data_IF_187438786915
#
_entry.id   IF_187438786915
#
_cell.length_a   1.000
_cell.length_b   1.000
_cell.length_c   1.000
_cell.angle_alpha   90.00
_cell.angle_beta   90.00
_cell.angle_gamma   90.00
#
_symmetry.space_group_name_H-M   'P 1'
#
loop_
_entity.id
_entity.type
_entity.pdbx_description
1 polymer ?
#
# COMPACT_ATOMS: atom_id res chain seq x y z
N UNK A 1 6.66 21.39 3.74
CA UNK A 1 5.06 21.53 2.99
C UNK A 1 4.87 20.59 1.82
N UNK A 2 3.93 19.29 2.37
CA UNK A 2 3.85 18.60 1.38
C UNK A 2 2.54 18.49 0.27
N UNK A 3 2.41 19.18 -0.83
CA UNK A 3 1.21 19.34 -1.85
C UNK A 3 1.31 17.77 -2.45
N UNK A 4 0.60 16.73 -2.57
CA UNK A 4 0.26 15.95 -3.14
C UNK A 4 -0.37 15.98 -4.11
N UNK A 5 -0.74 15.11 -5.38
CA UNK A 5 -1.83 14.56 -6.43
C UNK A 5 -1.63 12.82 -6.31
N UNK A 6 -3.20 12.58 -5.76
CA UNK A 6 -4.18 11.03 -5.87
C UNK A 6 -4.19 11.35 -6.84
N UNK A 7 -4.27 10.31 -8.21
CA UNK A 7 -4.89 10.03 -9.34
C UNK A 7 -5.52 8.66 -8.98
N UNK A 8 -7.13 8.67 -8.98
CA UNK A 8 -7.50 7.35 -8.46
C UNK A 8 -8.84 7.00 -9.08
N UNK A 9 -8.73 6.01 -8.71
CA UNK A 9 -10.16 4.85 -9.42
C UNK A 9 -11.43 4.81 -7.83
N UNK A 10 -12.30 4.03 -8.84
CA UNK A 10 -13.06 3.58 -7.10
C UNK A 10 -12.43 2.90 -6.15
N UNK A 11 -12.12 2.07 -6.46
CA UNK A 11 -11.05 1.73 -5.20
C UNK A 11 -10.10 2.57 -4.58
N UNK A 12 -9.33 3.84 -5.40
CA UNK A 12 -8.24 4.60 -4.89
C UNK A 12 -9.76 5.57 -3.98
N UNK A 13 -10.66 5.81 -4.40
CA UNK A 13 -11.39 6.94 -3.78
C UNK A 13 -11.73 6.04 -1.76
N UNK A 14 -11.35 5.01 -2.27
CA UNK A 14 -11.56 4.55 -0.55
C UNK A 14 -10.32 4.92 0.15
N UNK A 15 -9.36 5.41 -0.04
CA UNK A 15 -8.20 6.08 0.47
C UNK A 15 -8.60 7.79 1.36
N UNK A 16 -9.36 8.43 0.66
CA UNK A 16 -9.71 9.68 0.07
C UNK A 16 -11.20 9.70 0.97
N UNK A 17 -12.04 8.84 0.98
CA UNK A 17 -13.37 8.80 2.12
C UNK A 17 -12.67 8.27 3.06
N UNK A 18 -11.93 7.16 3.29
CA UNK A 18 -11.27 6.48 4.46
C UNK A 18 -10.82 7.66 5.13
N UNK A 19 -9.90 8.28 4.73
CA UNK A 19 -9.45 9.29 5.71
C UNK A 19 -10.16 10.61 5.93
N UNK A 20 -11.42 10.90 5.37
CA UNK A 20 -12.54 11.77 6.23
C UNK A 20 -13.11 11.03 7.17
N UNK A 21 -13.23 9.70 7.60
CA UNK A 21 -14.08 9.38 8.39
C UNK A 21 -12.95 9.10 9.11
N UNK A 22 -11.20 8.58 9.08
CA UNK A 22 -10.23 8.58 10.24
C UNK A 22 -10.45 9.98 10.97
N UNK A 23 -10.47 11.14 10.16
CA UNK A 23 -10.67 12.28 11.17
C UNK A 23 -11.78 12.38 12.30
N UNK A 24 -12.94 11.61 11.95
CA UNK A 24 -14.24 11.83 12.67
C UNK A 24 -14.17 11.04 13.32
N UNK A 25 -13.45 9.98 13.80
CA UNK A 25 -13.24 8.62 14.35
C UNK A 25 -13.22 8.75 15.94
N UNK A 26 -11.99 9.44 16.27
CA UNK A 26 -11.85 9.75 17.90
C UNK A 26 -12.05 11.53 18.32
N UNK A 27 -11.81 11.79 19.66
CA UNK A 27 -11.57 13.20 19.62
C UNK A 27 -10.25 13.20 19.76
N UNK A 28 -9.81 14.60 19.25
CA UNK A 28 -8.91 15.34 18.64
C UNK A 28 -8.68 14.31 16.85
N UNK A 29 -8.84 13.53 16.44
CA UNK A 29 -7.98 13.05 15.43
C UNK A 29 -8.45 14.07 14.14
N UNK A 30 -9.56 14.95 14.12
CA UNK A 30 -9.48 16.14 13.24
C UNK A 30 -8.57 17.04 13.12
N UNK A 31 -7.80 17.30 14.22
CA UNK A 31 -6.23 17.75 14.48
C UNK A 31 -5.00 16.86 13.79
N UNK A 32 -5.23 15.50 14.18
CA UNK A 32 -4.14 14.38 14.39
C UNK A 32 -4.03 13.91 12.78
N UNK A 33 -5.07 14.06 11.75
CA UNK A 33 -5.50 13.77 10.75
C UNK A 33 -5.52 14.29 9.46
N UNK A 34 -5.47 15.85 10.14
CA UNK A 34 -5.77 16.59 9.62
C UNK A 34 -5.15 17.01 7.60
N UNK A 35 -6.16 16.95 6.81
CA UNK A 35 -5.98 17.19 5.42
C UNK A 35 -6.49 18.34 4.79
N UNK A 36 -5.66 18.92 3.55
CA UNK A 36 -6.60 19.49 2.86
C UNK A 36 -6.88 19.55 1.65
N UNK A 37 -7.85 19.55 0.84
CA UNK A 37 -7.86 19.13 -0.83
C UNK A 37 -8.00 20.19 -1.87
N UNK A 38 -7.62 20.06 -3.31
CA UNK A 38 -7.53 20.79 -4.29
C UNK A 38 -6.93 22.29 -4.28
N UNK A 39 -5.87 22.21 -3.94
CA UNK A 39 -5.53 23.43 -4.06
C UNK A 39 -5.27 24.62 -2.78
N UNK A 40 -5.74 23.68 -1.79
CA UNK A 40 -6.26 24.53 -0.43
C UNK A 40 -5.11 24.50 0.36
N UNK A 41 -3.74 24.21 0.11
CA UNK A 41 -2.77 23.88 1.61
C UNK A 41 -2.97 25.18 2.15
N UNK A 42 -3.18 24.59 3.71
CA UNK A 42 -2.72 24.84 5.31
C UNK A 42 -0.92 24.45 5.77
N UNK A 43 -1.01 25.41 6.59
CA UNK A 43 0.46 25.11 7.71
C UNK A 43 0.31 23.78 8.03
N UNK A 44 1.03 23.01 8.13
CA UNK A 44 0.79 21.41 8.84
C UNK A 44 0.00 20.79 8.63
N UNK A 45 -0.69 20.92 7.82
CA UNK A 45 -1.77 20.03 6.78
C UNK A 45 -1.01 19.22 5.38
N UNK A 46 -1.81 18.09 5.67
CA UNK A 46 -1.17 17.28 3.88
C UNK A 46 -2.02 17.54 3.26
N UNK A 47 -1.69 18.46 1.88
CA UNK A 47 -2.78 18.69 0.62
C UNK A 47 -2.84 18.34 -0.20
N UNK A 48 -3.93 17.39 -0.61
CA UNK A 48 -4.41 16.18 -1.73
C UNK A 48 -5.39 17.11 -2.30
N UNK A 49 -4.63 17.06 -3.74
CA UNK A 49 -5.20 17.67 -5.20
C UNK A 49 -5.72 15.58 -5.93
N UNK A 50 -7.27 15.79 -5.41
CA UNK A 50 -7.73 14.32 -5.76
C UNK A 50 -8.15 14.63 -6.82
N UNK A 51 -7.82 13.55 -8.12
CA UNK A 51 -7.99 13.69 -9.57
C UNK A 51 -9.33 13.01 -9.77
N UNK A 52 -10.23 12.73 -8.50
CA UNK A 52 -11.37 11.55 -9.22
C UNK A 52 -12.18 12.50 -10.56
N UNK A 53 -12.12 12.45 -11.67
CA UNK A 53 -12.87 12.76 -12.49
C UNK A 53 -13.78 11.19 -13.59
N UNK A 54 -13.92 10.44 -12.59
CA UNK A 54 -14.86 9.29 -13.19
C UNK A 54 -14.12 8.14 -14.33
N UNK A 55 -12.77 8.44 -14.20
CA UNK A 55 -12.18 7.61 -15.32
C UNK A 55 -10.50 7.32 -14.72
N UNK A 56 -9.77 7.87 -13.98
CA UNK A 56 -8.70 7.79 -13.99
C UNK A 56 -8.01 6.61 -12.73
N UNK A 57 -8.42 5.63 -13.78
CA UNK A 57 -8.24 4.29 -13.16
C UNK A 57 -6.72 3.57 -14.12
N UNK A 58 -5.73 3.34 -13.47
CA UNK A 58 -4.96 2.46 -14.22
C UNK A 58 -5.81 1.49 -14.81
N UNK A 59 -6.81 0.53 -14.25
CA UNK A 59 -7.08 -0.24 -15.56
C UNK A 59 -8.01 0.29 -16.57
N UNK A 60 -8.39 1.31 -16.45
CA UNK A 60 -8.99 2.01 -17.56
C UNK A 60 -7.81 2.73 -18.88
N UNK A 61 -6.83 2.67 -18.58
CA UNK A 61 -5.74 4.09 -19.01
C UNK A 61 -3.99 2.93 -19.24
N UNK A 62 -4.05 1.73 -19.37
CA UNK A 62 -3.30 0.94 -19.76
C UNK A 62 -3.02 0.77 -21.22
N UNK A 63 -3.60 0.86 -21.78
CA UNK A 63 -3.41 1.42 -23.52
C UNK A 63 -1.55 1.66 -23.98
N UNK A 64 -1.17 0.93 -24.16
CA UNK A 64 0.79 1.30 -24.37
C UNK A 64 0.46 2.28 -26.13
N UNK A 65 1.08 3.57 -26.20
CA UNK A 65 1.33 3.86 -27.49
C UNK A 65 2.43 3.68 -28.27
N UNK A 66 2.99 4.24 -29.65
CA UNK A 66 3.52 3.93 -30.31
C UNK A 66 4.84 4.32 -29.83
N UNK A 67 4.81 4.84 -28.65
CA UNK A 67 6.46 5.28 -27.83
C UNK A 67 6.61 4.06 -26.55
N UNK A 68 5.57 3.21 -26.53
CA UNK A 68 5.90 2.11 -25.33
C UNK A 68 5.38 2.63 -23.89
N UNK A 69 4.69 3.68 -23.85
CA UNK A 69 4.17 4.39 -22.87
C UNK A 69 2.43 4.13 -23.02
N UNK A 70 2.26 3.95 -21.62
CA UNK A 70 0.53 3.70 -21.10
C UNK A 70 0.10 4.75 -20.83
N UNK A 71 -1.36 5.19 -21.01
CA UNK A 71 -1.73 6.18 -21.29
C UNK A 71 -1.66 7.06 -19.92
N UNK A 72 -1.76 5.96 -18.49
CA UNK A 72 -2.18 6.94 -17.43
C UNK A 72 -0.19 7.31 -17.43
N UNK A 73 0.97 6.79 -17.67
CA UNK A 73 1.91 7.38 -17.57
C UNK A 73 2.24 8.87 -18.66
N UNK A 74 1.88 8.97 -19.77
CA UNK A 74 1.59 10.08 -20.87
C UNK A 74 0.97 11.52 -20.10
N UNK A 75 -0.50 10.85 -19.09
CA UNK A 75 -1.08 12.37 -18.71
C UNK A 75 -0.31 12.29 -17.22
N UNK A 76 0.50 11.17 -16.67
CA UNK A 76 1.43 11.58 -15.21
C UNK A 76 2.49 13.11 -15.86
N UNK A 77 2.97 12.69 -16.68
CA UNK A 77 3.92 13.30 -17.53
C UNK A 77 3.20 14.81 -17.91
N UNK A 78 2.00 15.05 -18.51
CA UNK A 78 1.63 16.19 -18.83
C UNK A 78 1.24 16.82 -17.62
N UNK A 79 0.65 16.70 -16.99
CA UNK A 79 0.49 16.90 -15.27
C UNK A 79 1.46 17.78 -14.58
N UNK A 80 2.77 16.35 -14.59
CA UNK A 80 3.95 17.20 -13.74
C UNK A 80 4.59 18.10 -14.56
N UNK A 81 4.49 18.23 -16.40
CA UNK A 81 4.90 19.26 -16.72
C UNK A 81 4.18 20.85 -16.96
N UNK A 82 3.10 20.56 -15.89
CA UNK A 82 2.81 22.16 -16.21
C UNK A 82 3.15 22.57 -15.32
N UNK A 83 3.60 24.17 -15.07
CA UNK A 83 3.91 24.15 -13.62
C UNK A 83 3.06 25.05 -12.95
N UNK A 84 1.55 24.92 -13.04
CA UNK A 84 1.04 24.98 -12.34
C UNK A 84 0.77 23.97 -11.15
N UNK A 85 1.59 22.92 -11.66
CA UNK A 85 1.64 21.81 -10.72
C UNK A 85 3.04 21.54 -10.18
N UNK A 86 3.75 22.45 -10.27
CA UNK A 86 5.42 22.39 -9.72
C UNK A 86 5.47 22.14 -8.10
N UNK A 87 4.07 22.41 -7.66
CA UNK A 87 3.90 22.04 -6.15
C UNK A 87 4.07 20.62 -5.86
N UNK A 88 3.68 19.75 -6.52
CA UNK A 88 2.99 18.13 -6.39
C UNK A 88 4.90 17.86 -6.29
N UNK A 89 4.83 16.93 -4.70
CA UNK A 89 5.76 16.11 -4.52
C UNK A 89 5.65 14.48 -4.40
N UNK A 90 4.39 14.30 -4.04
CA UNK A 90 4.14 12.74 -4.32
C UNK A 90 2.61 12.44 -5.46
N UNK A 91 2.59 11.68 -5.68
CA UNK A 91 2.17 11.11 -6.91
C UNK A 91 2.17 9.19 -6.47
N UNK A 92 0.50 9.00 -6.26
CA UNK A 92 0.06 7.67 -6.27
C UNK A 92 -1.07 7.85 -7.56
N UNK A 93 -0.75 6.26 -8.62
CA UNK A 93 -2.15 5.80 -8.97
C UNK A 93 -2.87 4.93 -8.33
N UNK A 94 -3.83 4.47 -8.81
CA UNK A 94 -4.62 2.97 -8.04
C UNK A 94 -5.81 2.13 -8.93
N UNK A 95 -5.61 1.07 -9.12
CA UNK A 95 -6.29 0.19 -9.86
C UNK A 95 -7.78 -0.21 -8.69
N UNK A 96 -8.49 -0.57 -10.14
CA UNK A 96 -9.84 -0.80 -9.61
C UNK A 96 -9.85 -2.14 -9.25
N UNK A 97 -9.08 -2.89 -10.62
CA UNK A 97 -8.76 -4.36 -10.27
C UNK A 97 -7.83 -4.91 -11.09
N UNK A 98 -6.70 -5.45 -10.28
CA UNK A 98 -5.18 -5.40 -11.17
C UNK A 98 -5.68 -6.91 -11.83
N UNK A 99 -6.93 -7.03 -12.28
CA UNK A 99 -6.24 -8.61 -12.82
C UNK A 99 -7.08 -8.25 -14.42
N UNK A 100 -6.08 -8.86 -15.24
CA UNK A 100 -6.05 -9.29 -16.83
C UNK A 100 -5.53 -7.76 -17.40
N UNK A 101 -4.55 -7.16 -16.42
CA UNK A 101 -3.67 -6.06 -16.17
C UNK A 101 -1.81 -6.21 -16.58
N UNK A 102 -0.89 -5.64 -17.26
CA UNK A 102 0.13 -5.50 -17.71
C UNK A 102 0.90 -5.02 -15.84
N UNK A 103 1.38 -5.68 -15.60
CA UNK A 103 1.89 -5.35 -13.89
C UNK A 103 3.41 -5.40 -13.84
N UNK A 104 3.77 -5.92 -14.95
CA UNK A 104 5.79 -5.60 -15.18
C UNK A 104 5.36 -4.00 -16.19
N UNK A 105 4.68 -3.98 -16.76
CA UNK A 105 4.79 -2.70 -17.46
C UNK A 105 3.86 -1.65 -16.58
N UNK A 106 3.60 -1.53 -15.88
CA UNK A 106 3.00 -0.56 -14.63
C UNK A 106 4.38 -0.51 -13.52
N UNK A 107 5.14 -1.47 -13.59
CA UNK A 107 6.52 -0.97 -12.81
C UNK A 107 7.49 -0.48 -13.49
N UNK A 108 7.86 -0.92 -14.85
CA UNK A 108 8.48 0.16 -15.69
C UNK A 108 7.98 1.50 -16.12
N UNK A 109 7.04 1.71 -16.42
CA UNK A 109 6.43 3.19 -16.46
C UNK A 109 6.63 4.29 -15.30
N UNK A 110 6.66 3.48 -13.72
CA UNK A 110 6.43 4.01 -12.54
C UNK A 110 8.08 4.35 -12.37
N UNK A 111 9.29 3.57 -13.00
CA UNK A 111 10.20 3.73 -12.59
C UNK A 111 11.28 4.37 -13.59
N UNK A 112 10.48 4.34 -15.07
CA UNK A 112 10.63 5.93 -15.71
C UNK A 112 9.97 7.02 -15.29
N UNK A 113 9.49 7.37 -14.69
CA UNK A 113 8.29 8.67 -14.14
C UNK A 113 9.15 9.05 -12.67
N UNK A 114 9.74 7.88 -11.98
CA UNK A 114 11.13 7.89 -11.24
C UNK A 114 12.42 8.46 -11.79
N UNK A 115 12.77 7.64 -12.82
CA UNK A 115 13.83 8.78 -13.69
C UNK A 115 13.81 9.82 -13.99
N UNK A 116 12.22 10.49 -14.35
CA UNK A 116 12.38 11.66 -14.77
C UNK A 116 12.18 12.69 -13.64
N UNK A 117 11.10 12.32 -12.75
CA UNK A 117 10.64 13.63 -11.83
C UNK A 117 11.37 13.35 -10.42
N UNK A 118 11.62 11.82 -9.94
CA UNK A 118 12.36 11.76 -8.70
C UNK A 118 13.70 12.29 -8.14
N UNK A 119 14.21 12.52 -7.08
CA UNK A 119 15.08 13.09 -6.18
C UNK A 119 16.44 13.51 -7.60
N UNK A 120 16.82 12.30 -8.01
CA UNK A 120 17.64 12.33 -9.35
C UNK A 120 17.10 12.58 -10.70
N UNK A 121 16.07 12.59 -10.46
CA UNK A 121 15.41 13.01 -12.13
C UNK A 121 15.95 14.38 -12.94
N UNK A 122 15.74 13.68 -14.47
CA UNK A 122 16.24 14.12 -15.91
C UNK A 122 15.59 15.53 -15.60
N UNK A 123 14.46 15.57 -14.89
CA UNK A 123 13.72 16.82 -14.91
C UNK A 123 13.37 17.84 -13.62
N UNK A 124 14.73 18.02 -13.25
CA UNK A 124 14.79 18.73 -12.19
C UNK A 124 16.10 19.61 -12.43
N UNK A 125 15.98 20.75 -11.66
CA UNK A 125 16.85 21.89 -11.79
C UNK A 125 17.41 22.55 -13.03
N UNK A 126 18.30 23.07 -13.67
CA UNK A 126 18.70 23.98 -14.44
C UNK A 126 18.55 22.96 -15.63
N UNK A 127 17.85 23.02 -16.35
CA UNK A 127 17.35 22.62 -17.75
C UNK A 127 16.32 21.62 -17.58
N UNK A 128 15.73 21.06 -16.36
CA UNK A 128 14.50 20.78 -16.28
C UNK A 128 13.31 21.20 -16.28
N UNK A 129 12.16 20.47 -16.08
CA UNK A 129 10.91 21.50 -16.07
C UNK A 129 10.24 21.84 -14.85
N UNK A 130 10.84 21.22 -13.38
CA UNK A 130 10.59 20.95 -12.28
C UNK A 130 11.69 22.04 -11.32
N UNK A 131 11.28 22.39 -10.24
CA UNK A 131 12.19 22.30 -8.70
C UNK A 131 12.12 21.54 -7.81
N UNK A 132 11.06 20.86 -7.67
CA UNK A 132 10.57 19.86 -6.70
C UNK A 132 10.20 18.63 -7.16
N UNK A 133 11.20 17.70 -6.44
CA UNK A 133 11.17 16.10 -6.44
C UNK A 133 9.43 15.25 -6.07
N UNK A 134 9.51 14.26 -7.21
CA UNK A 134 8.53 13.76 -6.90
C UNK A 134 8.69 12.39 -6.16
N UNK A 135 8.00 12.25 -5.33
CA UNK A 135 7.91 10.52 -4.28
C UNK A 135 6.86 9.88 -5.82
N UNK A 136 7.05 8.71 -5.92
CA UNK A 136 6.09 7.55 -7.01
C UNK A 136 5.98 6.78 -5.57
N UNK A 137 4.04 6.22 -5.20
CA UNK A 137 3.75 5.63 -4.60
C UNK A 137 3.20 4.08 -5.18
N UNK A 138 3.96 2.95 -5.16
CA UNK A 138 3.53 1.93 -5.88
C UNK A 138 1.86 1.64 -5.07
N UNK A 139 1.09 1.18 -5.75
CA UNK A 139 -0.03 0.40 -5.09
C UNK A 139 -0.25 -1.36 -5.90
N UNK A 140 -0.28 -1.91 -4.79
CA UNK A 140 -1.43 -3.20 -5.69
C UNK A 140 -2.71 -3.28 -5.83
N UNK A 141 -3.21 -4.20 -6.39
CA UNK A 141 -5.10 -4.38 -6.36
C UNK A 141 -5.75 -5.20 -5.14
N UNK A 142 -6.62 -4.95 -4.82
CA UNK A 142 -7.68 -5.96 -4.66
C UNK A 142 -7.80 -7.50 -4.92
N UNK A 143 -7.88 -8.13 -3.83
CA UNK A 143 -8.13 -9.69 -4.27
C UNK A 143 -9.45 -9.99 -5.02
N UNK A 144 -9.42 -10.59 -5.56
CA UNK A 144 -10.41 -11.53 -6.21
C UNK A 144 -11.62 -12.57 -5.99
N UNK A 145 -10.94 -12.93 -4.54
CA UNK A 145 -11.36 -14.79 -4.24
C UNK A 145 -10.52 -15.58 -4.89
N UNK A 146 -9.91 -15.31 -5.84
CA UNK A 146 -8.86 -16.05 -6.92
C UNK A 146 -8.08 -17.37 -6.03
N UNK A 147 -8.02 -17.22 -4.98
CA UNK A 147 -6.64 -17.17 -4.42
C UNK A 147 -5.40 -16.58 -4.57
N UNK A 148 -4.18 -17.46 -4.72
CA UNK A 148 -2.85 -17.45 -4.99
C UNK A 148 -2.74 -18.08 -6.33
N UNK A 149 -3.34 -17.49 -7.09
CA UNK A 149 -3.43 -17.63 -8.62
C UNK A 149 -1.86 -17.23 -9.59
N UNK A 150 -1.59 -18.17 -9.84
CA UNK A 150 -0.44 -17.90 -10.79
C UNK A 150 -0.58 -17.31 -12.19
N UNK A 151 -1.65 -17.22 -12.94
CA UNK A 151 -1.45 -16.49 -13.70
C UNK A 151 -1.21 -14.80 -13.47
N UNK A 152 -0.51 -15.04 -14.87
CA UNK A 152 0.54 -13.51 -14.74
C UNK A 152 -0.48 -12.39 -14.90
N UNK A 153 -1.78 -12.16 -14.42
CA UNK A 153 -2.62 -11.32 -14.98
C UNK A 153 -3.48 -11.48 -13.77
N UNK A 154 -2.66 -12.06 -13.02
CA UNK A 154 -3.86 -12.47 -10.79
C UNK A 154 -3.87 -11.12 -10.66
N UNK A 155 -4.36 -10.85 -9.51
CA UNK A 155 -4.06 -10.10 -8.47
C UNK A 155 -3.03 -10.52 -7.30
N UNK A 156 -2.97 -11.78 -6.91
CA UNK A 156 -1.61 -12.52 -6.83
C UNK A 156 -0.56 -11.76 -6.87
N UNK A 157 -0.39 -12.05 -8.58
CA UNK A 157 0.50 -11.82 -9.31
C UNK A 157 1.36 -10.53 -9.02
N UNK A 158 0.18 -9.27 -9.42
CA UNK A 158 0.43 -8.19 -8.98
C UNK A 158 1.13 -7.65 -7.96
N UNK A 159 0.44 -8.40 -6.69
CA UNK A 159 0.93 -7.95 -5.30
C UNK A 159 1.88 -8.88 -4.84
N UNK A 160 2.74 -10.09 -5.65
CA UNK A 160 4.10 -10.25 -5.18
C UNK A 160 5.28 -9.72 -6.47
N UNK A 161 4.40 -9.29 -7.41
CA UNK A 161 5.96 -8.87 -8.26
C UNK A 161 5.93 -7.27 -8.26
N UNK A 162 4.63 -6.84 -7.44
CA UNK A 162 5.03 -5.01 -7.55
C UNK A 162 5.81 -4.81 -5.70
N UNK A 163 4.97 -5.98 -4.69
CA UNK A 163 6.07 -5.60 -3.37
C UNK A 163 7.24 -6.39 -3.73
N UNK A 164 7.81 -7.35 -4.51
CA UNK A 164 8.97 -7.64 -4.63
C UNK A 164 10.03 -6.46 -5.40
N UNK A 165 9.14 -6.30 -6.18
CA UNK A 165 9.77 -4.93 -6.88
C UNK A 165 9.90 -3.24 -5.78
N UNK A 166 9.39 -3.37 -5.11
CA UNK A 166 9.21 -2.15 -4.10
C UNK A 166 10.39 -2.33 -3.01
N UNK A 167 10.61 -3.88 -2.25
CA UNK A 167 11.26 -3.86 -1.25
C UNK A 167 12.91 -4.15 -1.96
N UNK A 168 13.05 -4.64 -2.72
CA UNK A 168 14.57 -4.88 -3.96
C UNK A 168 14.81 -3.11 -3.69
N UNK A 169 14.15 -2.40 -4.54
CA UNK A 169 14.43 -0.90 -4.88
C UNK A 169 14.12 0.46 -3.37
N UNK A 170 13.51 -0.61 -2.71
CA UNK A 170 13.79 1.16 -1.72
C UNK A 170 12.15 1.92 -2.01
N UNK A 171 10.75 1.17 -2.35
CA UNK A 171 9.56 1.83 -3.08
C UNK A 171 9.14 2.08 -1.77
N UNK A 172 8.23 3.23 -1.81
CA UNK A 172 7.14 3.22 -1.09
C UNK A 172 5.66 2.64 -2.15
N UNK A 173 5.24 1.29 -1.10
CA UNK A 173 4.00 0.84 -1.36
C UNK A 173 2.48 0.80 -0.64
N UNK A 174 1.61 0.79 -1.49
CA UNK A 174 0.77 0.44 -0.75
C UNK A 174 -0.01 -0.84 -0.89
N UNK A 175 0.00 -1.67 -0.22
CA UNK A 175 -0.55 -2.94 -0.50
C UNK A 175 -1.52 -3.30 -0.54
N UNK A 176 -2.63 -2.87 -1.13
CA UNK A 176 -3.90 -3.89 -1.04
C UNK A 176 -4.56 -5.06 -0.61
N UNK A 177 -3.37 -5.66 -1.64
CA UNK A 177 -3.66 -7.29 -1.32
C UNK A 177 -3.14 -7.82 -0.01
N UNK A 178 -1.82 -7.57 0.70
CA UNK A 178 -1.80 -7.81 2.12
C UNK A 178 -2.93 -7.38 2.90
N UNK A 179 -3.09 -6.13 2.72
CA UNK A 179 -4.45 -5.05 3.90
C UNK A 179 -5.58 -6.59 3.92
N UNK A 180 -6.32 -6.96 2.54
CA UNK A 180 -6.90 -7.54 2.17
C UNK A 180 -7.45 -8.78 2.61
N UNK A 181 -6.20 -9.66 2.46
CA UNK A 181 -5.88 -10.78 3.07
C UNK A 181 -5.65 -11.01 4.39
N UNK A 182 -5.50 -9.96 5.00
CA UNK A 182 -5.19 -10.43 6.20
C UNK A 182 -6.21 -9.84 7.72
N UNK A 183 -6.83 -10.89 8.27
CA UNK A 183 -7.66 -10.33 9.64
C UNK A 183 -6.91 -9.18 10.42
N UNK A 184 -7.85 -8.95 11.12
CA UNK A 184 -7.45 -7.93 12.24
C UNK A 184 -6.68 -8.54 13.68
N UNK A 185 -6.80 -10.36 13.81
CA UNK A 185 -6.08 -11.07 13.97
C UNK A 185 -4.57 -11.32 13.72
N UNK A 186 -4.51 -10.96 11.95
CA UNK A 186 -3.45 -11.48 11.13
C UNK A 186 -3.35 -12.69 10.60
N UNK A 187 -4.92 -13.32 10.77
CA UNK A 187 -4.91 -14.56 10.36
C UNK A 187 -5.07 -14.46 8.99
N UNK A 188 -4.05 -15.04 8.12
CA UNK A 188 -4.14 -15.27 6.41
C UNK A 188 -5.27 -15.85 5.56
N UNK A 189 -6.15 -15.22 4.85
CA UNK A 189 -6.90 -15.46 3.59
C UNK A 189 -7.09 -15.20 2.34
N UNK A 190 -6.05 -16.12 1.83
CA UNK A 190 -6.33 -15.87 0.22
C UNK A 190 -6.91 -15.85 -0.45
N UNK A 191 -8.28 -16.96 -0.56
CA UNK A 191 -9.52 -16.44 -1.17
C UNK A 191 -10.78 -15.57 -0.99
N UNK A 192 -9.71 -14.23 -0.30
CA UNK A 192 -10.90 -13.02 0.27
C UNK A 192 -11.30 -12.88 -1.36
N UNK A 193 -12.07 -12.17 -1.27
CA UNK A 193 -12.71 -10.87 -2.56
C UNK A 193 -12.73 -9.53 -1.68
N UNK A 194 -13.03 -8.80 -2.59
CA UNK A 194 -13.34 -7.15 -2.14
C UNK A 194 -13.89 -6.67 -0.88
N UNK A 195 -15.05 -7.65 -0.68
CA UNK A 195 -15.86 -7.74 0.34
C UNK A 195 -15.57 -8.43 1.89
N UNK A 196 -14.47 -8.97 2.07
CA UNK A 196 -13.70 -9.40 3.32
C UNK A 196 -14.21 -10.82 3.51
N UNK A 197 -14.70 -11.42 2.35
CA UNK A 197 -15.34 -12.81 2.76
C UNK A 197 -14.21 -13.45 1.97
N UNK A 198 -14.00 -14.86 2.85
CA UNK A 198 -12.98 -15.66 2.07
C UNK A 198 -13.72 -16.36 1.59
N UNK A 199 -13.57 -16.41 0.11
CA UNK A 199 -14.83 -17.41 -0.68
C UNK A 199 -14.41 -19.25 -0.32
N UNK A 200 -13.38 -19.39 0.12
CA UNK A 200 -13.00 -20.94 0.19
C UNK A 200 -13.94 -21.05 1.74
N UNK A 201 -13.42 -20.44 2.20
CA UNK A 201 -14.60 -20.90 4.01
C UNK A 201 -15.50 -20.36 4.19
N UNK A 202 -16.06 -19.84 3.22
CA UNK A 202 -17.35 -18.74 3.60
C UNK A 202 -17.18 -17.60 4.75
N UNK A 203 -16.29 -17.49 5.69
CA UNK A 203 -15.91 -16.79 6.58
C UNK A 203 -15.90 -15.10 6.00
N UNK A 204 -16.76 -14.56 7.02
CA UNK A 204 -16.75 -12.97 6.69
C UNK A 204 -16.03 -12.32 7.91
N UNK A 205 -14.64 -12.48 7.82
CA UNK A 205 -13.58 -12.23 8.62
C UNK A 205 -14.04 -10.56 9.33
N UNK A 206 -14.15 -9.47 8.99
CA UNK A 206 -14.31 -7.84 8.65
C UNK A 206 -15.69 -7.78 8.99
N UNK A 207 -16.80 -8.47 8.86
CA UNK A 207 -17.98 -8.15 9.34
C UNK A 207 -17.77 -8.85 10.71
N UNK A 208 -17.25 -10.23 10.86
CA UNK A 208 -17.24 -10.78 12.59
C UNK A 208 -16.84 -10.45 12.99
N UNK A 209 -15.87 -9.77 13.15
CA UNK A 209 -14.63 -8.76 14.13
C UNK A 209 -15.72 -7.60 14.09
N UNK A 210 -15.93 -6.58 13.03
CA UNK A 210 -16.77 -5.30 13.52
C UNK A 210 -17.84 -5.85 14.27
N UNK A 211 -18.53 -7.01 13.88
CA UNK A 211 -19.93 -7.05 15.32
C UNK A 211 -19.56 -7.49 16.47
N UNK A 212 -18.10 -7.82 16.63
CA UNK A 212 -17.25 -7.97 18.14
C UNK A 212 -16.69 -6.87 18.92
N UNK A 213 -16.77 -5.53 17.50
CA UNK A 213 -15.52 -4.13 17.97
C UNK A 213 -16.81 -3.15 17.34
N UNK A 214 -17.98 -2.29 17.81
CA UNK A 214 -18.66 -1.50 17.27
C UNK A 214 -18.01 -0.53 17.65
N UNK A 215 -17.24 -0.41 18.66
CA UNK A 215 -16.31 0.67 19.06
C UNK A 215 -14.98 1.00 18.37
N UNK A 216 -14.48 0.15 17.30
CA UNK A 216 -13.37 0.26 17.53
C UNK A 216 -12.84 0.37 15.46
N UNK A 217 -14.79 0.97 15.17
CA UNK A 217 -14.37 1.36 13.20
C UNK A 217 -14.92 2.28 13.27
N UNK A 218 -14.91 3.03 12.06
CA UNK A 218 -15.76 3.91 11.90
C UNK A 218 -16.47 3.80 10.39
N UNK A 219 -17.89 3.83 10.17
CA UNK A 219 -18.45 3.86 8.99
C UNK A 219 -17.65 4.74 8.21
N UNK A 220 -17.81 4.64 6.54
CA UNK A 220 -17.00 4.98 5.72
C UNK A 220 -17.81 5.01 4.54
N UNK A 221 -18.55 6.25 3.70
CA UNK A 221 -19.35 5.88 2.68
C UNK A 221 -18.56 5.66 1.51
N UNK A 222 -17.59 4.84 1.49
CA UNK A 222 -16.56 4.79 0.03
C UNK A 222 -17.14 3.73 -0.93
N UNK A 223 -16.17 3.74 -1.68
CA UNK A 223 -16.94 3.02 -2.88
C UNK A 223 -16.69 1.54 -2.92
N UNK A 224 -17.89 0.65 -3.40
CA UNK A 224 -17.55 -0.54 -3.04
C UNK A 224 -17.55 -0.43 -1.43
N UNK A 225 -18.57 -0.44 -0.23
CA UNK A 225 -18.36 -0.95 0.76
C UNK A 225 -20.10 -0.89 0.95
N UNK A 226 -20.34 -1.96 0.87
CA UNK A 226 -21.64 -2.50 1.61
C UNK A 226 -21.73 -2.53 3.13
N UNK A 227 -22.67 -2.25 3.68
CA UNK A 227 -22.22 -2.38 5.27
C UNK A 227 -21.80 -2.60 6.34
N UNK A 228 -21.02 -3.55 5.41
CA UNK A 228 -20.34 -4.88 6.42
C UNK A 228 -18.67 -4.52 5.81
N UNK A 229 -18.31 -3.62 5.16
CA UNK A 229 -17.00 -3.19 4.39
C UNK A 229 -16.21 -2.00 5.38
N UNK A 230 -17.08 -1.80 6.17
CA UNK A 230 -15.98 -0.34 7.05
C UNK A 230 -15.07 -0.73 6.88
N UNK A 231 -14.40 -1.73 7.83
CA UNK A 231 -13.31 -2.13 8.03
C UNK A 231 -11.78 -2.05 7.02
N UNK A 232 -12.24 -2.51 5.66
CA UNK A 232 -11.42 -3.00 4.74
C UNK A 232 -10.91 -1.05 4.06
N UNK A 233 -11.56 -0.73 4.00
CA UNK A 233 -11.97 1.16 3.59
C UNK A 233 -10.63 1.91 5.05
N UNK A 234 -11.51 1.61 6.29
CA UNK A 234 -10.82 2.00 7.24
C UNK A 234 -9.35 1.24 7.86
N UNK A 235 -8.70 -0.17 7.10
CA UNK A 235 -7.30 -0.69 7.07
C UNK A 235 -6.61 0.55 5.83
N UNK A 236 -6.96 0.93 4.70
CA UNK A 236 -6.57 1.20 3.85
C UNK A 236 -6.30 2.85 3.97
N UNK A 237 -7.10 3.60 4.66
CA UNK A 237 -7.16 4.65 5.35
C UNK A 237 -5.76 5.21 6.21
N UNK A 238 -5.33 4.33 7.18
CA UNK A 238 -4.48 4.16 8.50
C UNK A 238 -3.58 4.05 7.26
N UNK A 239 -3.32 2.76 6.60
CA UNK A 239 -2.22 2.39 5.92
C UNK A 239 -1.38 3.66 5.12
N UNK A 240 -2.16 4.21 4.24
CA UNK A 240 -1.84 5.58 3.76
C UNK A 240 -1.96 7.00 4.19
N UNK A 241 -2.52 6.89 5.43
CA UNK A 241 -2.14 7.91 6.16
C UNK A 241 -0.85 8.04 7.06
N UNK A 242 -0.11 6.46 7.41
CA UNK A 242 0.92 6.40 7.81
C UNK A 242 2.28 6.55 6.56
N UNK A 243 1.40 5.94 5.40
CA UNK A 243 2.48 6.12 4.34
C UNK A 243 3.32 7.43 4.06
N UNK A 244 1.72 8.29 4.26
CA UNK A 244 2.43 9.72 3.79
C UNK A 244 2.45 10.20 5.07
N UNK A 245 2.65 10.27 6.01
CA UNK A 245 3.12 10.70 7.10
C UNK A 245 4.76 10.28 6.95
N UNK A 246 5.16 9.18 6.73
CA UNK A 246 6.70 8.97 6.57
C UNK A 246 7.02 9.71 5.38
N UNK A 247 6.50 9.66 4.14
CA UNK A 247 6.95 10.69 3.02
C UNK A 247 7.43 11.95 3.36
N UNK A 248 6.52 12.69 4.22
CA UNK A 248 6.49 14.01 5.14
C UNK A 248 7.86 13.86 6.11
N UNK A 249 8.46 13.28 6.32
CA UNK A 249 9.52 12.99 7.36
C UNK A 249 9.28 12.11 8.87
N UNK A 250 8.04 11.99 9.12
CA UNK A 250 7.15 11.60 10.02
C UNK A 250 8.16 10.39 10.62
N UNK A 251 9.14 10.55 11.67
CA UNK A 251 9.96 9.63 12.21
C UNK A 251 8.92 8.72 13.32
N UNK A 252 8.66 7.66 13.32
CA UNK A 252 7.45 7.62 14.64
C UNK A 252 8.86 7.06 15.77
N UNK A 253 8.54 7.24 16.90
CA UNK A 253 9.62 7.50 18.20
C UNK A 253 10.27 5.99 18.24
N UNK A 254 9.38 5.18 17.93
CA UNK A 254 10.20 3.49 17.57
C UNK A 254 9.88 2.82 15.81
N UNK A 255 10.30 2.76 15.55
CA UNK A 255 10.37 2.57 13.67
C UNK A 255 9.53 0.62 13.60
N UNK A 256 8.65 0.44 14.76
CA UNK A 256 7.75 -0.39 14.52
C UNK A 256 6.59 0.68 13.88
N UNK A 257 5.93 -0.29 13.07
CA UNK A 257 4.80 0.22 12.74
C UNK A 257 3.76 -0.48 13.92
N UNK A 258 2.67 0.14 14.38
CA UNK A 258 1.95 0.49 16.00
C UNK A 258 1.56 -1.61 15.97
N UNK A 259 2.13 -1.76 17.46
CA UNK A 259 2.78 -2.95 17.23
C UNK A 259 1.41 -4.03 17.14
N UNK A 260 2.13 -4.85 16.56
CA UNK A 260 0.66 -6.34 16.36
C UNK A 260 1.03 -6.71 17.31
N UNK A 261 0.41 -7.89 18.03
CA UNK A 261 -0.29 -8.49 18.98
C UNK A 261 0.43 -9.64 19.48
N UNK A 262 1.45 -10.04 18.14
CA UNK A 262 2.07 -11.46 17.64
C UNK A 262 3.33 -11.15 18.25
N UNK A 263 3.95 -10.18 18.77
CA UNK A 263 5.35 -9.69 19.54
C UNK A 263 5.70 -10.09 20.85
N UNK A 264 4.29 -10.71 21.68
CA UNK A 264 4.80 -11.15 22.90
C UNK A 264 5.22 -12.78 22.97
N UNK A 265 6.71 -12.82 23.27
CA UNK A 265 7.13 -14.12 23.60
C UNK A 265 5.87 -14.69 25.14
N UNK A 266 5.84 -15.61 24.48
CA UNK A 266 5.34 -16.97 25.05
C UNK A 266 5.87 -17.22 26.48
N UNK A 267 5.65 -16.69 27.43
CA UNK A 267 5.99 -16.87 29.06
C UNK A 267 6.48 -18.40 29.19
N UNK A 268 7.96 -18.34 29.01
CA UNK A 268 9.02 -19.48 29.97
C UNK A 268 7.36 -21.27 29.73
N UNK A 269 8.55 -22.14 29.63
CA UNK A 269 8.81 -23.85 30.01
C UNK A 269 10.37 -24.02 29.46
N UNK A 270 10.88 -23.36 30.53
CA UNK A 270 12.54 -24.35 31.01
C UNK A 270 12.32 -25.76 30.76
N UNK A 271 12.58 -26.59 29.43
CA UNK A 271 13.13 -28.16 30.01
C UNK A 271 14.16 -27.99 28.68
N UNK A 272 15.89 -27.46 29.38
CA UNK A 272 17.06 -28.54 29.06
C UNK A 272 17.12 -29.79 29.10
N UNK A 273 17.35 -30.67 27.78
CA UNK A 273 18.03 -31.80 27.43
C UNK A 273 19.21 -31.93 27.11
N UNK A 274 20.41 -31.69 27.13
CA UNK A 274 21.31 -32.08 26.15
C UNK A 274 21.28 -33.85 26.23
N UNK A 275 22.11 -34.17 24.64
CA UNK A 275 23.49 -35.40 25.15
C UNK A 275 23.82 -35.06 23.40
N UNK A 276 24.90 -35.22 23.15
CA UNK A 276 25.75 -35.07 21.43
C UNK A 276 26.50 -36.39 20.82
N UNK A 277 26.73 -36.48 20.10
CA UNK A 277 27.61 -37.34 18.61
C UNK A 277 27.30 -38.17 18.13
N UNK A 278 26.97 -38.75 16.78
CA UNK A 278 28.62 -38.10 15.57
C UNK A 278 28.34 -39.00 14.76
N UNK A 279 29.01 -38.63 13.71
CA UNK A 279 29.52 -38.90 12.46
C UNK A 279 28.56 -39.45 10.97
N UNK A 280 29.93 -39.20 9.87
CA UNK A 280 29.80 -39.11 8.54
C UNK A 280 28.84 -40.09 7.76
N UNK A 281 28.40 -39.85 6.20
CA UNK A 281 28.95 -39.73 4.90
C UNK A 281 27.99 -39.34 4.22
N UNK A 282 28.55 -39.50 2.84
CA UNK A 282 28.30 -38.56 1.55
C UNK A 282 27.49 -39.75 1.05
N UNK A 283 26.44 -38.55 -0.33
CA UNK A 283 26.68 -38.64 -1.37
C UNK A 283 25.67 -37.19 -2.44
N UNK A 284 25.84 -36.62 -3.22
CA UNK A 284 25.17 -35.33 -3.90
C UNK A 284 24.09 -35.58 -4.71
N UNK A 285 22.70 -35.07 -4.19
CA UNK A 285 21.83 -35.43 -5.04
C UNK A 285 21.27 -33.32 -5.22
N UNK A 286 21.49 -33.06 -6.41
CA UNK A 286 20.87 -31.63 -6.58
C UNK A 286 19.62 -31.54 -6.53
N UNK A 287 19.09 -30.86 -5.66
CA UNK A 287 18.00 -29.71 -5.89
C UNK A 287 18.16 -28.70 -4.46
N UNK A 288 18.46 -27.28 -5.39
CA UNK A 288 18.76 -26.13 -5.16
C UNK A 288 17.50 -25.26 -4.59
N UNK A 289 16.55 -25.62 -3.34
CA UNK A 289 15.89 -25.23 -2.81
C UNK A 289 16.53 -23.25 -2.10
N UNK A 290 15.69 -22.76 -2.54
CA UNK A 290 16.04 -21.53 -1.95
C UNK A 290 15.84 -21.18 -0.73
N UNK A 291 17.00 -21.33 -0.12
CA UNK A 291 17.02 -21.05 1.39
C UNK A 291 16.81 -19.75 1.98
N UNK A 292 15.43 -19.67 3.27
CA UNK A 292 15.22 -18.80 3.91
C UNK A 292 16.80 -18.03 3.99
N UNK A 293 16.87 -16.60 3.79
CA UNK A 293 17.71 -16.03 4.65
C UNK A 293 17.47 -14.41 5.00
N UNK A 294 17.77 -14.84 6.52
CA UNK A 294 17.04 -14.06 7.68
C UNK A 294 18.04 -12.87 7.45
N UNK A 295 17.62 -12.07 6.75
CA UNK A 295 18.79 -10.51 6.56
C UNK A 295 18.35 -9.62 7.18
N UNK A 296 18.70 -8.95 8.59
CA UNK A 296 18.69 -7.65 8.68
C UNK A 296 18.60 -6.84 8.43
N UNK A 297 17.43 -5.99 7.60
CA UNK A 297 17.86 -4.80 6.99
C UNK A 297 17.54 -3.70 7.90
N UNK A 298 18.61 -3.36 8.47
CA UNK A 298 19.07 -2.26 9.03
C UNK A 298 19.26 -1.45 7.87
N UNK A 299 18.53 0.47 7.58
CA UNK A 299 18.31 0.91 6.38
C UNK A 299 17.70 0.52 5.47
N UNK A 300 16.75 1.82 4.91
CA UNK A 300 16.08 1.87 4.01
C UNK A 300 14.88 0.99 3.13
N UNK A 301 13.74 0.83 3.62
CA UNK A 301 12.77 0.43 2.87
C UNK A 301 11.77 0.47 3.97
N UNK A 302 10.48 1.37 3.91
CA UNK A 302 9.57 1.31 4.89
C UNK A 302 8.62 0.68 4.27
N UNK A 303 8.52 -1.09 4.60
CA UNK A 303 7.79 -1.79 3.92
C UNK A 303 6.43 -1.61 5.22
N UNK A 304 5.25 -1.67 4.78
CA UNK A 304 3.95 -1.47 5.95
C UNK A 304 3.39 -3.04 5.47
N UNK A 305 3.33 -3.93 6.76
CA UNK A 305 2.64 -5.24 6.77
C UNK A 305 1.69 -4.65 7.82
N UNK A 306 0.66 -5.00 7.56
CA UNK A 306 -1.18 -5.40 8.20
C UNK A 306 -0.81 -4.38 9.46
N UNK A 307 -1.53 -3.73 9.90
CA UNK A 307 -2.30 -3.33 11.57
C UNK A 307 -3.14 -4.80 12.30
N UNK A 308 -3.04 -4.83 13.38
CA UNK A 308 -3.64 -5.63 14.59
C UNK A 308 -3.44 -4.56 15.92
N UNK A 309 -4.73 -4.21 16.73
CA UNK A 309 -4.63 -3.75 17.64
C UNK A 309 -4.23 -2.04 17.96
N UNK A 310 -5.35 -1.16 17.85
CA UNK A 310 -5.40 -0.06 18.83
C UNK A 310 -6.04 -0.18 19.76
N UNK A 311 -5.25 -0.42 21.06
CA UNK A 311 -5.84 -0.02 21.93
C UNK A 311 -5.52 1.05 22.83
N UNK A 312 -6.31 1.84 23.63
CA UNK A 312 -6.39 3.16 23.95
C UNK A 312 -5.12 3.58 24.85
N UNK A 313 -4.49 4.84 23.95
CA UNK A 313 -3.28 5.51 24.86
C UNK A 313 -3.54 6.76 24.26
#
# INVERSE_FOLDING_TARGET
>A
MHNQASYHSSHGSRVISGMDGLRSFRMSDGERFAFTRNNMPQMDMLDIDDHYAGGNDLSAKDTVDGYGHTQWYNETVTYLQDPANARINVVMWSWCNPAGHDHQKYIDDMEDLIAQYGPEGSQLGRGGSRTTPVTFVFMTGHPNGDGESAATSSAYHCHTLVTAHCIRNNRFCLDYWGIETHGMDGAYYPFVDDNGMDRESGTHFYLDWQNRHPDDYFENGCAHCSANQELTCNRKAYAAWWLWARIAGWQPENDAPPDDPADTPAAGDESQTTTPEDDATQTPDTNAAIGSTTNNAADGGCFIRTMAGLDNG
#
